data_IF_338622294257
#
_entry.id   IF_338622294257
#
_cell.length_a   1.000
_cell.length_b   1.000
_cell.length_c   1.000
_cell.angle_alpha   90.00
_cell.angle_beta   90.00
_cell.angle_gamma   90.00
#
_symmetry.space_group_name_H-M   'P 1'
#
loop_
_entity.id
_entity.type
_entity.pdbx_description
1 polymer ?
#
# COMPACT_ATOMS: atom_id res chain seq x y z
N UNK A 1 9.09 2.27 -19.63
CA UNK A 1 9.35 0.91 -19.18
C UNK A 1 7.64 0.71 -19.93
N UNK A 2 7.53 -1.33 -19.31
CA UNK A 2 5.94 -1.68 -19.90
C UNK A 2 5.47 -1.95 -18.43
N UNK A 3 4.12 -2.29 -18.80
CA UNK A 3 3.47 -2.96 -17.82
C UNK A 3 3.76 -4.28 -17.44
N UNK A 4 3.65 -4.27 -16.12
CA UNK A 4 3.91 -5.61 -15.40
C UNK A 4 3.35 -6.53 -15.93
N UNK A 5 3.37 -7.85 -15.42
CA UNK A 5 2.17 -9.17 -15.67
C UNK A 5 1.37 -9.08 -14.14
N UNK A 6 -0.25 -9.41 -14.30
CA UNK A 6 -1.06 -9.43 -12.75
C UNK A 6 -0.33 -10.25 -12.07
N UNK A 7 0.27 -10.12 -10.71
CA UNK A 7 1.11 -10.68 -10.03
C UNK A 7 2.80 -10.98 -10.32
N UNK A 8 3.00 -10.60 -11.06
CA UNK A 8 4.43 -10.41 -11.36
C UNK A 8 5.56 -10.37 -9.93
N UNK A 9 4.79 -9.14 -9.35
CA UNK A 9 5.72 -8.97 -7.84
C UNK A 9 4.81 -8.76 -6.61
N UNK A 10 4.23 -10.50 -6.23
CA UNK A 10 3.25 -10.12 -5.43
C UNK A 10 3.61 -10.13 -3.89
N UNK A 11 5.11 -9.19 -4.04
CA UNK A 11 5.74 -8.97 -2.08
C UNK A 11 5.23 -7.26 -2.90
N UNK A 12 4.56 -6.86 -3.59
CA UNK A 12 4.71 -5.07 -4.28
C UNK A 12 3.30 -4.67 -3.42
N UNK A 13 3.52 -3.32 -2.17
CA UNK A 13 2.43 -2.70 -1.02
C UNK A 13 2.50 -1.55 -1.40
N UNK A 14 1.46 -1.01 -1.29
CA UNK A 14 0.77 0.36 -0.94
C UNK A 14 0.37 0.87 0.58
N UNK A 15 1.35 1.80 0.74
CA UNK A 15 1.30 2.38 1.72
C UNK A 15 0.35 3.92 1.72
N UNK A 16 -0.98 3.58 2.87
CA UNK A 16 -1.60 4.86 2.29
C UNK A 16 -2.08 5.69 3.20
N UNK A 17 -2.34 7.07 2.80
CA UNK A 17 -3.03 7.75 4.03
C UNK A 17 -4.10 7.50 4.21
N UNK A 18 -5.02 7.21 5.32
CA UNK A 18 -6.35 7.31 5.57
C UNK A 18 -7.00 8.32 5.23
N UNK A 19 -7.88 8.23 4.62
CA UNK A 19 -9.16 9.61 4.09
C UNK A 19 -10.64 9.57 4.74
N UNK A 20 -11.02 10.29 5.98
CA UNK A 20 -12.58 10.38 6.01
C UNK A 20 -13.79 10.25 4.80
N UNK A 21 -12.81 10.45 3.34
CA UNK A 21 -13.90 10.72 2.34
C UNK A 21 -13.83 10.12 1.12
N UNK A 22 -13.43 8.60 1.52
CA UNK A 22 -13.01 7.06 0.76
C UNK A 22 -11.75 6.70 0.90
N UNK A 23 -11.50 5.94 -0.46
CA UNK A 23 -9.67 5.71 -0.33
C UNK A 23 -8.88 6.63 0.21
N UNK A 24 -8.11 5.79 0.82
CA UNK A 24 -6.74 6.54 0.71
C UNK A 24 -5.93 6.72 -0.04
N UNK A 25 -4.64 8.02 0.18
CA UNK A 25 -4.20 8.18 -0.91
C UNK A 25 -2.70 7.39 -0.91
N UNK A 26 -2.45 6.88 -1.79
CA UNK A 26 -0.92 6.45 -2.01
C UNK A 26 0.16 7.33 -1.61
N UNK A 27 0.73 7.24 -1.15
CA UNK A 27 2.06 7.15 0.04
C UNK A 27 3.15 7.19 -0.84
N UNK A 28 3.88 5.84 -0.18
CA UNK A 28 5.14 5.68 -0.98
C UNK A 28 4.71 3.77 -1.26
N UNK A 29 5.60 3.39 -1.62
CA UNK A 29 5.59 2.26 -2.14
C UNK A 29 6.13 1.10 -0.67
N UNK A 30 5.92 0.10 -0.80
CA UNK A 30 6.08 -1.05 0.60
C UNK A 30 6.41 -2.10 -0.05
N UNK A 31 7.16 -3.51 0.24
CA UNK A 31 7.52 -4.65 0.64
C UNK A 31 6.75 -5.80 1.45
N UNK A 32 6.21 -6.58 1.46
CA UNK A 32 5.54 -7.48 2.09
C UNK A 32 6.91 -8.69 2.20
N UNK A 33 7.08 -8.65 3.70
CA UNK A 33 8.22 -9.66 4.24
C UNK A 33 7.76 -11.06 4.23
N UNK A 34 6.36 -10.29 5.28
CA UNK A 34 5.46 -12.06 5.70
C UNK A 34 4.32 -11.61 5.68
N UNK A 35 3.48 -12.90 6.18
CA UNK A 35 2.05 -12.19 6.62
C UNK A 35 1.58 -11.49 7.20
N UNK A 36 2.65 -10.94 8.07
CA UNK A 36 2.25 -9.84 9.03
C UNK A 36 3.44 -8.30 9.17
N UNK A 37 4.21 -8.51 8.40
CA UNK A 37 5.63 -7.50 8.23
C UNK A 37 5.80 -6.99 7.06
N UNK A 38 5.90 -5.83 6.48
CA UNK A 38 5.84 -4.78 5.69
C UNK A 38 6.97 -3.98 5.55
N UNK A 39 7.91 -3.76 4.92
CA UNK A 39 9.23 -2.48 5.26
C UNK A 39 8.61 -2.13 4.28
N UNK A 40 8.92 -0.51 4.58
CA UNK A 40 9.45 0.93 3.89
C UNK A 40 10.24 1.78 3.85
N UNK A 41 10.20 2.55 3.42
CA UNK A 41 11.51 3.94 4.54
C UNK A 41 10.73 4.87 5.05
N UNK A 42 11.78 4.72 6.01
CA UNK A 42 11.03 6.04 7.16
C UNK A 42 10.93 7.51 6.58
N UNK A 43 11.70 7.49 5.77
CA UNK A 43 11.38 9.04 4.93
C UNK A 43 9.86 9.36 4.61
N UNK A 44 8.80 8.21 4.54
CA UNK A 44 7.34 8.08 4.21
C UNK A 44 6.66 8.96 5.32
N UNK A 45 6.90 8.36 6.82
CA UNK A 45 6.20 8.56 8.12
C UNK A 45 6.79 10.47 8.18
N UNK A 46 7.40 11.02 7.64
CA UNK A 46 7.98 12.29 8.13
C UNK A 46 6.90 13.58 7.55
N UNK A 47 6.52 13.26 6.83
CA UNK A 47 5.33 14.39 6.86
C UNK A 47 3.86 14.30 7.40
N UNK A 48 3.81 12.89 7.80
CA UNK A 48 2.12 12.84 8.82
C UNK A 48 2.02 11.93 9.85
N UNK A 49 3.51 11.81 10.37
CA UNK A 49 3.48 11.52 11.76
C UNK A 49 4.07 10.22 11.47
N UNK A 50 4.31 9.20 12.73
CA UNK A 50 4.48 7.78 12.97
C UNK A 50 3.29 7.30 13.61
N UNK A 51 2.03 7.98 13.84
CA UNK A 51 0.80 7.16 14.17
C UNK A 51 0.65 6.33 13.04
N UNK A 52 0.15 4.91 13.55
CA UNK A 52 -0.25 3.79 12.57
C UNK A 52 -1.32 4.03 12.08
N UNK A 53 -2.33 4.54 13.16
CA UNK A 53 -3.84 5.07 13.06
C UNK A 53 -4.39 5.67 11.64
N UNK A 54 -2.88 6.47 10.94
CA UNK A 54 -3.03 7.62 9.59
C UNK A 54 -2.91 6.63 8.52
N UNK A 55 -2.66 5.41 8.75
CA UNK A 55 -1.75 4.59 7.46
C UNK A 55 -2.53 3.49 7.40
N UNK A 56 -2.72 2.74 6.62
CA UNK A 56 -3.41 1.81 5.96
C UNK A 56 -2.23 1.03 4.98
N UNK A 57 -2.19 -0.21 4.56
CA UNK A 57 -1.15 -1.24 3.39
C UNK A 57 -2.44 -2.02 2.99
N UNK A 58 -2.04 -1.57 1.22
CA UNK A 58 -2.72 -2.54 0.24
C UNK A 58 -2.17 -3.64 -0.28
N UNK A 59 -2.02 -4.86 -0.27
CA UNK A 59 -1.67 -5.76 -0.88
C UNK A 59 -2.72 -6.41 -1.77
N UNK A 60 -2.02 -7.19 -2.93
CA UNK A 60 -2.19 -7.40 -3.95
C UNK A 60 -2.90 -7.12 -5.05
N UNK A 61 -2.90 -5.58 -4.87
CA UNK A 61 -3.23 -4.44 -6.03
C UNK A 61 -2.46 -4.56 -7.59
N UNK A 62 -3.01 -4.62 -8.40
CA UNK A 62 -2.31 -4.61 -9.60
C UNK A 62 -2.34 -3.32 -10.59
N UNK A 63 -4.05 -2.77 -10.70
CA UNK A 63 -3.99 -1.80 -11.42
C UNK A 63 -5.22 -0.64 -10.00
N UNK A 64 -4.17 0.01 -9.43
CA UNK A 64 -4.75 1.63 -8.47
C UNK A 64 -5.64 2.43 -8.56
N UNK A 65 -6.66 2.09 -9.49
CA UNK A 65 -8.06 2.68 -9.48
C UNK A 65 -8.75 2.38 -10.21
N UNK A 66 -8.72 0.50 -10.17
CA UNK A 66 -9.74 -0.59 -10.34
C UNK A 66 -9.74 -1.26 -9.00
N UNK A 67 -10.94 -1.38 -8.28
CA UNK A 67 -11.26 -2.53 -7.43
C UNK A 67 -11.17 -4.08 -8.01
N UNK A 68 -10.38 -4.76 -7.30
CA UNK A 68 -9.82 -6.08 -7.59
C UNK A 68 -10.28 -6.97 -6.48
N UNK A 69 -10.56 -7.76 -7.10
CA UNK A 69 -10.52 -9.22 -6.21
C UNK A 69 -9.89 -9.92 -4.60
N UNK A 70 -8.35 -9.58 -5.26
CA UNK A 70 -7.44 -9.93 -4.35
C UNK A 70 -6.80 -8.91 -3.59
N UNK A 71 -7.30 -7.31 -4.17
CA UNK A 71 -6.91 -6.45 -3.50
C UNK A 71 -7.25 -6.34 -1.98
N UNK A 72 -6.30 -6.34 -0.96
CA UNK A 72 -6.90 -6.30 0.54
C UNK A 72 -6.38 -5.18 1.21
N UNK A 73 -6.93 -4.14 1.55
CA UNK A 73 -6.93 -3.11 2.75
C UNK A 73 -6.63 -3.16 4.05
N UNK A 74 -5.13 -3.21 4.58
CA UNK A 74 -5.62 -3.46 6.12
C UNK A 74 -4.80 -1.55 6.76
N UNK A 75 -5.60 -1.59 7.94
CA UNK A 75 -5.50 -0.67 8.95
C UNK A 75 -6.31 -0.28 9.49
#
# INVERSE_FOLDING_TARGET
>A
GKNSLRGGWPWQVSLRLKSSHGDGRLLCGATLLSSCWVLTAAHCFKRYGNSTRNYAVRVGDYHTRVPEEFEEEIG
#
